data_IF_089305955938
#
_entry.id   IF_089305955938
#
_cell.length_a   1.000
_cell.length_b   1.000
_cell.length_c   1.000
_cell.angle_alpha   90.00
_cell.angle_beta   90.00
_cell.angle_gamma   90.00
#
_symmetry.space_group_name_H-M   'P 1'
#
loop_
_entity.id
_entity.type
_entity.pdbx_description
1 polymer ?
#
# COMPACT_ATOMS: atom_id res chain seq x y z
N UNK A 1 31.34 -1.91 -37.07
CA UNK A 1 30.33 -2.88 -37.02
C UNK A 1 30.36 -3.24 -35.26
N UNK A 2 31.37 -3.62 -34.77
CA UNK A 2 31.82 -4.29 -33.64
C UNK A 2 31.38 -3.21 -32.02
N UNK A 3 31.61 -1.87 -32.34
CA UNK A 3 31.15 -1.25 -32.16
C UNK A 3 29.44 -0.60 -31.17
N UNK A 4 28.99 -1.13 -32.37
CA UNK A 4 27.55 -0.58 -32.43
C UNK A 4 26.82 -1.83 -31.98
N UNK A 5 27.38 -3.29 -31.91
CA UNK A 5 26.25 -4.25 -31.53
C UNK A 5 26.90 -4.17 -29.97
N UNK A 6 27.80 -3.77 -29.22
CA UNK A 6 28.17 -3.63 -27.99
C UNK A 6 27.48 -2.52 -26.99
N UNK A 7 27.19 -1.17 -27.90
CA UNK A 7 26.39 -0.59 -27.62
C UNK A 7 24.91 -0.59 -27.10
N UNK A 8 24.50 -1.35 -28.25
CA UNK A 8 22.56 -1.75 -28.35
C UNK A 8 23.05 -2.57 -27.35
N UNK A 9 23.94 -3.55 -27.21
CA UNK A 9 23.63 -5.10 -25.98
C UNK A 9 23.76 -4.24 -24.86
N UNK A 10 24.41 -3.08 -24.36
CA UNK A 10 24.59 -2.57 -23.08
C UNK A 10 23.06 -1.45 -22.45
N UNK A 11 22.82 -1.02 -23.71
CA UNK A 11 21.28 -0.45 -23.55
C UNK A 11 20.59 -1.06 -23.11
N UNK A 12 20.48 -2.01 -23.66
CA UNK A 12 19.22 -3.49 -23.94
C UNK A 12 19.71 -4.08 -22.41
N UNK A 13 20.67 -4.26 -21.84
CA UNK A 13 21.00 -4.32 -19.92
C UNK A 13 20.16 -3.49 -19.29
N UNK A 14 20.81 -2.15 -19.66
CA UNK A 14 20.61 -1.31 -18.41
C UNK A 14 18.36 -1.04 -18.54
N UNK A 15 17.90 -0.95 -19.50
CA UNK A 15 16.86 -1.06 -19.79
C UNK A 15 16.07 -1.96 -19.12
N UNK A 16 16.75 -3.52 -19.44
CA UNK A 16 16.02 -4.15 -18.51
C UNK A 16 16.13 -4.67 -17.51
N UNK A 17 17.06 -4.06 -16.65
CA UNK A 17 17.45 -4.02 -15.27
C UNK A 17 16.49 -3.26 -14.82
N UNK A 18 16.30 -1.66 -15.28
CA UNK A 18 15.22 -0.63 -14.42
C UNK A 18 14.30 -1.38 -14.57
N UNK A 19 13.71 -2.22 -15.11
CA UNK A 19 12.26 -2.61 -15.12
C UNK A 19 12.32 -4.16 -14.23
N UNK A 20 13.60 -4.76 -14.22
CA UNK A 20 13.52 -5.53 -13.28
C UNK A 20 13.46 -4.34 -11.93
N UNK A 21 13.52 -3.83 -11.47
CA UNK A 21 13.99 -3.13 -10.06
C UNK A 21 12.65 -2.81 -9.82
N UNK A 22 12.18 -1.86 -11.35
CA UNK A 22 10.51 -1.33 -11.00
C UNK A 22 10.08 -2.51 -10.19
N UNK A 23 9.74 -3.77 -11.22
CA UNK A 23 8.93 -4.53 -10.49
C UNK A 23 9.32 -5.06 -9.38
N UNK A 24 10.28 -5.04 -8.53
CA UNK A 24 11.04 -5.83 -7.17
C UNK A 24 9.96 -4.09 -6.50
N UNK A 25 10.37 -3.05 -6.60
CA UNK A 25 9.85 -2.27 -6.04
C UNK A 25 8.78 -2.12 -5.79
N UNK A 26 7.79 -2.41 -7.11
CA UNK A 26 6.12 -2.41 -7.13
C UNK A 26 5.65 -3.15 -6.36
N UNK A 27 6.82 -5.06 -5.83
CA UNK A 27 6.53 -5.91 -5.29
C UNK A 27 6.30 -5.78 -3.84
N UNK A 28 7.43 -4.87 -3.47
CA UNK A 28 7.58 -4.22 -1.62
C UNK A 28 6.49 -3.81 -1.11
N UNK A 29 6.50 -2.46 -2.45
CA UNK A 29 5.22 -1.71 -1.98
C UNK A 29 3.51 -2.68 -2.05
N UNK A 30 3.76 -3.15 -3.06
CA UNK A 30 2.40 -4.05 -2.67
C UNK A 30 2.13 -5.12 -1.17
N UNK A 31 3.05 -5.54 -1.48
CA UNK A 31 3.51 -6.34 0.18
C UNK A 31 2.97 -5.67 1.49
N UNK A 32 3.77 -5.09 1.10
CA UNK A 32 3.49 -3.28 2.59
C UNK A 32 1.79 -3.02 2.25
N UNK A 33 1.59 -2.65 1.68
CA UNK A 33 0.04 -2.27 1.54
C UNK A 33 -0.56 -3.12 2.19
N UNK A 34 -0.47 -4.63 1.31
CA UNK A 34 -1.29 -5.22 1.78
C UNK A 34 -1.28 -6.28 3.07
N UNK A 35 0.11 -6.30 4.04
CA UNK A 35 0.27 -6.64 5.54
C UNK A 35 0.55 -5.68 6.25
N UNK A 36 0.74 -5.11 5.99
CA UNK A 36 0.67 -3.47 7.38
C UNK A 36 -0.77 -2.64 6.87
N UNK A 37 -1.52 -2.93 5.68
CA UNK A 37 -2.64 -2.00 5.26
C UNK A 37 -3.77 -2.75 6.42
N UNK A 38 -3.59 -4.00 6.20
CA UNK A 38 -4.67 -5.19 7.25
C UNK A 38 -4.48 -4.03 8.89
N UNK A 39 -3.04 -3.95 9.41
CA UNK A 39 -2.35 -3.54 10.70
C UNK A 39 -3.05 -2.10 11.01
N UNK A 40 -2.69 -1.48 9.99
CA UNK A 40 -3.45 -0.16 9.98
C UNK A 40 -4.66 0.16 9.85
N UNK A 41 -5.61 -0.58 9.14
CA UNK A 41 -7.06 -1.12 9.68
C UNK A 41 -7.76 -1.37 10.92
N UNK A 42 -7.26 -2.18 11.11
CA UNK A 42 -7.58 -2.92 12.87
C UNK A 42 -6.98 -1.74 13.61
N UNK A 43 -6.02 -0.79 13.41
CA UNK A 43 -5.56 0.36 14.09
C UNK A 43 -6.66 1.52 14.15
N UNK A 44 -7.33 1.71 12.80
CA UNK A 44 -8.50 2.55 12.63
C UNK A 44 -9.64 1.95 13.69
N UNK A 45 -9.88 0.85 13.56
CA UNK A 45 -10.98 0.43 13.78
C UNK A 45 -11.29 0.17 15.51
N UNK A 46 -10.00 0.40 16.26
CA UNK A 46 -9.64 0.16 17.32
C UNK A 46 -10.08 1.63 18.45
N UNK A 47 -9.96 2.67 17.10
CA UNK A 47 -11.01 4.14 17.81
C UNK A 47 -12.20 3.59 17.64
N UNK A 48 -13.14 3.05 17.21
CA UNK A 48 -14.66 2.87 17.30
C UNK A 48 -15.29 2.10 18.19
N UNK A 49 -14.12 0.76 18.84
CA UNK A 49 -14.43 0.08 19.69
C UNK A 49 -14.44 0.65 21.31
N UNK A 50 -15.81 0.83 22.07
CA UNK A 50 -16.54 1.00 23.51
C UNK A 50 -15.69 1.00 24.31
N UNK A 51 -14.88 -1.00 24.33
CA UNK A 51 -14.59 -1.34 25.44
C UNK A 51 -13.66 -2.09 25.65
N UNK A 52 -12.51 -1.82 26.50
CA UNK A 52 -11.29 -2.19 26.14
C UNK A 52 -11.04 -3.81 25.98
N UNK A 53 -11.94 -4.67 26.27
CA UNK A 53 -11.76 -6.05 26.34
C UNK A 53 -12.21 -5.99 24.56
N UNK A 54 -13.07 -5.65 23.81
CA UNK A 54 -12.57 -5.69 22.55
C UNK A 54 -11.31 -4.73 21.74
N UNK A 55 -11.10 -3.88 22.11
CA UNK A 55 -9.42 -3.45 21.93
C UNK A 55 -8.37 -4.59 22.26
N UNK A 56 -8.73 -4.80 23.09
CA UNK A 56 -7.47 -5.98 23.80
C UNK A 56 -7.84 -7.14 22.59
N UNK A 57 -8.48 -7.66 21.95
CA UNK A 57 -9.13 -8.70 21.03
C UNK A 57 -8.46 -8.39 19.56
N UNK A 58 -8.59 -6.63 19.09
CA UNK A 58 -8.45 -6.21 18.21
C UNK A 58 -6.66 -6.23 18.00
N UNK A 59 -5.84 -5.87 19.44
CA UNK A 59 -4.85 -5.53 19.20
C UNK A 59 -3.75 -6.74 19.43
N UNK A 60 -4.43 -7.77 20.08
CA UNK A 60 -3.80 -9.31 20.09
C UNK A 60 -4.02 -9.96 18.97
N UNK A 61 -5.16 -9.26 17.57
CA UNK A 61 -5.09 -10.16 16.48
C UNK A 61 -4.06 -9.80 15.67
N UNK A 62 -3.52 -8.51 15.69
CA UNK A 62 -1.96 -8.52 15.37
C UNK A 62 -0.82 -9.47 15.86
N UNK A 63 -0.91 -9.61 16.98
CA UNK A 63 0.02 -10.27 17.50
C UNK A 63 1.36 -9.84 17.29
N UNK A 64 2.36 -10.41 16.77
CA UNK A 64 4.16 -10.13 16.54
C UNK A 64 4.11 -10.32 15.43
N UNK A 65 2.88 -10.01 13.90
CA UNK A 65 3.45 -10.08 12.78
C UNK A 65 3.19 -8.26 12.13
N UNK A 66 3.03 -7.57 12.79
CA UNK A 66 2.67 -6.40 12.41
C UNK A 66 4.46 -5.63 12.17
N UNK A 67 4.95 -5.98 13.26
CA UNK A 67 6.67 -5.82 12.95
C UNK A 67 7.14 -6.19 11.20
N UNK A 68 6.93 -7.63 11.08
CA UNK A 68 7.32 -8.03 9.99
C UNK A 68 6.68 -7.44 9.07
N UNK A 69 5.09 -6.99 9.13
CA UNK A 69 4.63 -6.84 8.07
C UNK A 69 5.28 -5.22 7.27
N UNK A 70 5.61 -4.37 8.70
CA UNK A 70 6.41 -3.19 8.02
C UNK A 70 7.63 -3.15 7.33
N UNK A 71 8.20 -4.23 7.92
CA UNK A 71 9.65 -4.27 7.19
C UNK A 71 10.00 -4.77 5.83
N UNK A 72 8.18 -4.47 4.91
CA UNK A 72 8.72 -4.19 3.44
C UNK A 72 8.57 -2.87 3.15
N UNK A 73 7.88 -1.83 3.84
CA UNK A 73 8.22 -0.28 3.66
C UNK A 73 10.11 0.07 3.50
N UNK A 74 10.60 -0.62 4.77
CA UNK A 74 11.65 -0.04 4.87
C UNK A 74 12.78 -0.70 3.92
N UNK A 75 12.58 -2.32 3.30
CA UNK A 75 13.07 -2.82 2.04
C UNK A 75 12.95 -1.50 1.40
N UNK A 76 11.15 -1.04 0.51
CA UNK A 76 11.03 -0.33 -0.50
C UNK A 76 12.10 0.91 -0.45
N UNK A 77 11.81 1.46 0.70
CA UNK A 77 12.48 2.95 0.96
C UNK A 77 14.19 2.41 0.31
N UNK A 78 15.00 1.50 0.81
CA UNK A 78 16.57 0.98 0.99
C UNK A 78 16.70 0.39 -1.02
N UNK A 79 15.50 0.00 -1.34
CA UNK A 79 15.69 -0.29 -2.72
C UNK A 79 15.52 0.59 -3.54
N UNK A 80 14.34 2.11 -3.21
CA UNK A 80 14.55 2.65 -4.21
C UNK A 80 15.26 3.77 -4.15
N UNK A 81 16.29 3.82 -3.09
CA UNK A 81 17.18 4.95 -2.86
C UNK A 81 18.86 4.15 -3.73
N UNK A 82 18.99 3.21 -3.56
CA UNK A 82 20.28 2.36 -4.48
C UNK A 82 19.53 1.85 -5.45
N UNK A 83 18.34 1.98 -5.94
CA UNK A 83 18.28 1.33 -7.94
C UNK A 83 17.70 2.61 -8.50
N UNK A 84 17.28 3.37 -7.79
CA UNK A 84 16.72 5.37 -8.48
C UNK A 84 16.75 6.13 -7.60
N UNK A 85 18.36 6.69 -7.67
CA UNK A 85 18.55 7.60 -6.36
C UNK A 85 18.09 8.80 -6.68
N UNK A 86 18.18 9.28 -8.19
CA UNK A 86 17.50 10.70 -8.89
C UNK A 86 15.72 10.33 -8.26
N UNK A 87 14.98 9.65 -8.11
CA UNK A 87 13.54 9.13 -7.87
C UNK A 87 13.51 9.42 -6.32
N UNK A 88 14.51 8.68 -6.11
CA UNK A 88 14.42 8.95 -4.15
C UNK A 88 14.84 10.37 -4.01
N UNK A 89 15.52 11.15 -4.29
CA UNK A 89 15.46 12.74 -3.66
C UNK A 89 14.78 13.21 -3.63
N UNK A 90 14.17 12.96 -5.47
CA UNK A 90 12.97 14.05 -6.04
C UNK A 90 11.64 13.72 -5.10
N UNK A 91 11.52 12.35 -4.57
CA UNK A 91 10.18 12.18 -4.41
C UNK A 91 10.11 12.36 -2.70
N UNK A 92 11.05 12.32 -2.00
CA UNK A 92 11.45 12.62 -0.52
C UNK A 92 11.25 14.69 -0.43
N UNK A 93 11.67 15.17 -1.40
CA UNK A 93 11.78 16.75 -1.67
C UNK A 93 10.43 16.85 -1.49
N UNK A 94 9.59 16.63 -2.67
CA UNK A 94 8.28 16.99 -3.08
C UNK A 94 7.07 16.13 -1.79
N UNK A 95 7.39 15.02 -1.36
CA UNK A 95 6.63 14.90 -0.32
C UNK A 95 7.16 14.56 1.34
N UNK A 96 8.23 15.60 1.16
CA UNK A 96 8.79 15.53 2.68
C UNK A 96 7.06 15.74 3.59
N UNK A 97 6.36 16.09 3.50
CA UNK A 97 5.42 16.66 4.82
C UNK A 97 4.53 14.97 5.06
N UNK A 98 4.13 14.36 3.92
CA UNK A 98 3.40 13.36 3.90
C UNK A 98 4.34 12.04 4.85
N UNK A 99 5.53 11.96 3.98
CA UNK A 99 6.34 11.21 4.22
C UNK A 99 7.20 11.02 5.68
N UNK A 100 6.58 12.52 6.60
CA UNK A 100 7.60 12.34 7.82
C UNK A 100 5.93 12.53 8.26
N UNK A 101 4.78 12.87 8.11
CA UNK A 101 3.40 12.53 8.68
C UNK A 101 3.46 10.88 8.69
N UNK A 102 3.34 10.09 7.97
CA UNK A 102 3.54 8.78 7.67
C UNK A 102 3.94 8.00 8.58
N UNK A 103 5.71 8.83 8.89
CA UNK A 103 6.81 7.71 9.79
C UNK A 103 6.12 8.37 11.18
N UNK A 104 5.90 9.59 11.58
CA UNK A 104 5.19 10.03 12.74
C UNK A 104 3.78 8.68 13.17
N UNK A 105 2.86 9.20 12.25
CA UNK A 105 2.33 7.78 12.61
C UNK A 105 2.22 6.21 13.12
N UNK A 106 3.47 5.98 12.15
CA UNK A 106 4.04 4.29 12.45
C UNK A 106 4.46 4.50 13.70
N UNK A 107 5.29 5.35 14.31
CA UNK A 107 6.21 5.62 14.85
C UNK A 107 4.96 5.62 16.49
N UNK A 108 4.16 6.22 15.93
CA UNK A 108 3.00 6.42 17.93
C UNK A 108 2.48 5.19 17.57
N UNK A 109 2.04 4.20 16.18
CA UNK A 109 1.40 3.28 16.19
C UNK A 109 2.18 2.35 17.32
N UNK A 110 3.74 2.02 16.70
CA UNK A 110 4.31 1.02 17.16
C UNK A 110 4.66 1.24 18.66
N UNK A 111 5.00 2.06 19.11
CA UNK A 111 5.22 2.72 20.51
C UNK A 111 3.94 2.26 21.45
N UNK A 112 3.02 2.76 20.92
CA UNK A 112 1.79 2.29 21.50
C UNK A 112 1.26 1.20 21.81
N UNK A 113 1.45 0.34 20.70
CA UNK A 113 1.68 -1.14 20.54
C UNK A 113 2.65 -1.50 22.04
N UNK A 114 3.32 -1.47 22.27
CA UNK A 114 4.44 -2.10 22.80
C UNK A 114 4.47 -1.53 24.44
N UNK A 115 4.08 -0.08 24.74
CA UNK A 115 4.00 0.45 26.22
C UNK A 115 2.68 0.05 26.49
N UNK A 116 1.30 0.14 25.86
CA UNK A 116 0.40 0.10 25.88
C UNK A 116 0.29 -1.30 27.18
N UNK A 117 0.60 -2.50 26.80
CA UNK A 117 0.79 -3.91 27.67
C UNK A 117 1.17 -3.82 29.04
N UNK A 118 2.36 -2.57 29.12
CA UNK A 118 2.67 -2.48 30.62
C UNK A 118 2.40 -0.75 31.18
N UNK A 119 1.73 -0.14 30.72
CA UNK A 119 0.96 1.51 30.74
C UNK A 119 -0.15 0.85 31.93
N UNK A 120 -0.58 1.68 32.82
CA UNK A 120 -1.58 1.73 33.90
C UNK A 120 -2.86 2.79 33.26
N UNK A 121 -2.43 3.20 32.46
CA UNK A 121 -2.98 4.35 31.49
C UNK A 121 -3.74 3.79 29.84
N UNK A 122 -4.48 2.83 29.88
CA UNK A 122 -4.28 2.47 28.27
C UNK A 122 -5.16 2.95 27.23
N UNK A 123 -5.82 4.19 28.04
CA UNK A 123 -6.67 5.23 26.92
C UNK A 123 -5.63 6.12 26.27
N UNK A 124 -4.41 6.55 27.12
CA UNK A 124 -3.95 7.43 26.12
C UNK A 124 -3.30 6.54 24.88
N UNK A 125 -2.39 4.90 24.99
CA UNK A 125 -1.94 4.37 24.09
C UNK A 125 -3.09 3.98 23.27
N UNK A 126 -3.96 3.86 23.45
CA UNK A 126 -5.36 3.22 22.44
C UNK A 126 -5.50 4.44 21.67
N UNK A 127 -5.59 5.61 21.82
CA UNK A 127 -5.97 7.01 21.36
C UNK A 127 -4.38 7.08 20.02
N UNK A 128 -2.98 6.49 20.70
CA UNK A 128 -1.64 6.92 20.29
C UNK A 128 -2.32 5.84 19.17
N UNK A 129 -2.35 4.90 19.20
CA UNK A 129 -2.63 3.65 18.10
C UNK A 129 -3.39 3.58 17.29
N UNK A 130 -4.41 3.88 17.57
CA UNK A 130 -5.77 4.15 16.36
C UNK A 130 -5.47 5.58 15.71
N UNK A 131 -4.60 6.86 16.62
CA UNK A 131 -4.75 7.95 15.68
C UNK A 131 -2.93 7.79 15.00
N UNK A 132 -2.42 7.13 15.05
CA UNK A 132 -1.24 6.61 14.95
C UNK A 132 -1.39 5.95 13.16
N UNK A 133 -1.85 4.95 13.51
CA UNK A 133 -2.71 4.14 12.45
C UNK A 133 -2.98 4.93 11.53
N UNK A 134 -4.06 5.83 11.86
CA UNK A 134 -4.52 7.05 10.91
C UNK A 134 -4.12 7.95 10.12
N UNK A 135 -3.05 8.37 11.04
CA UNK A 135 -2.03 9.36 10.49
C UNK A 135 -1.49 9.00 8.74
N UNK A 136 -0.92 7.61 9.68
CA UNK A 136 -0.22 6.82 8.76
C UNK A 136 -0.89 6.37 7.11
N UNK A 137 -1.75 5.95 7.31
CA UNK A 137 -2.97 5.60 6.30
C UNK A 137 -3.21 6.90 5.30
N UNK A 138 -3.63 8.21 6.03
CA UNK A 138 -4.00 9.49 5.74
C UNK A 138 -2.79 9.77 5.17
N UNK A 139 -1.36 10.06 5.09
CA UNK A 139 -0.51 10.42 4.90
C UNK A 139 0.32 9.37 3.53
N UNK A 140 -0.12 8.70 3.38
CA UNK A 140 -0.03 7.35 2.46
C UNK A 140 -0.89 7.87 1.35
N UNK A 141 -1.94 7.94 1.68
CA UNK A 141 -2.83 8.28 0.46
C UNK A 141 -2.50 9.87 -0.33
N UNK A 142 -2.02 10.85 1.00
CA UNK A 142 -1.94 12.08 0.29
C UNK A 142 -0.42 11.93 -0.68
N UNK A 143 0.14 10.77 -0.21
CA UNK A 143 2.17 10.56 -0.89
C UNK A 143 1.22 9.85 -2.18
N UNK A 144 0.30 8.10 -2.67
CA UNK A 144 -0.06 8.29 -3.56
C UNK A 144 -0.70 9.20 -4.40
N UNK A 145 -1.63 10.06 -3.68
CA UNK A 145 -2.27 11.30 -4.62
C UNK A 145 -1.81 11.77 -5.29
N UNK A 146 -0.61 12.94 -4.72
CA UNK A 146 0.14 13.23 -5.67
C UNK A 146 1.05 12.78 -6.17
N UNK A 147 1.73 11.56 -6.27
CA UNK A 147 2.53 10.82 -7.22
C UNK A 147 1.74 10.42 -8.72
N UNK A 148 0.65 9.89 -8.34
CA UNK A 148 -0.78 10.07 -9.59
C UNK A 148 -1.13 11.54 -10.08
N UNK A 149 -0.94 12.42 -8.99
CA UNK A 149 -1.13 13.42 -10.05
C UNK A 149 0.08 14.33 -10.82
N UNK A 150 1.17 13.97 -10.25
CA UNK A 150 2.69 14.30 -11.01
C UNK A 150 3.13 15.43 -10.02
N UNK A 151 4.89 14.81 -10.09
CA UNK A 151 5.26 15.62 -9.08
C UNK A 151 6.06 16.82 -10.67
N UNK A 152 6.54 18.30 -10.12
CA UNK A 152 6.72 19.09 -10.88
C UNK A 152 8.24 19.00 -10.99
N UNK A 153 8.98 18.82 -11.59
CA UNK A 153 10.57 18.59 -11.97
C UNK A 153 10.85 19.34 -12.91
N UNK A 154 12.52 19.66 -13.10
CA UNK A 154 13.01 20.42 -14.19
C UNK A 154 13.33 19.48 -15.26
N UNK A 155 14.72 19.81 -15.79
CA UNK A 155 15.13 19.36 -16.81
C UNK A 155 16.33 17.96 -16.25
N UNK A 156 16.62 18.51 -14.71
CA UNK A 156 17.62 17.73 -14.14
C UNK A 156 17.04 16.85 -13.23
N UNK A 157 15.90 16.86 -13.15
CA UNK A 157 14.76 16.07 -12.39
C UNK A 157 14.62 16.20 -11.02
N UNK A 158 15.28 17.47 -10.85
CA UNK A 158 15.10 17.71 -9.22
C UNK A 158 13.67 18.93 -9.25
N UNK A 159 12.89 18.55 -8.21
CA UNK A 159 11.41 19.13 -7.45
C UNK A 159 11.46 20.48 -7.76
N UNK A 160 10.81 21.06 -7.96
CA UNK A 160 10.74 22.77 -8.63
C UNK A 160 8.96 22.96 -7.90
N UNK A 161 8.22 22.51 -7.14
CA UNK A 161 6.76 22.99 -6.98
C UNK A 161 6.82 23.37 -5.13
N UNK A 162 5.91 23.64 -4.52
CA UNK A 162 5.94 24.10 -3.42
C UNK A 162 5.88 22.80 -2.35
N UNK A 163 6.21 23.16 -1.26
CA UNK A 163 5.97 22.26 0.09
C UNK A 163 4.57 21.79 0.34
N UNK A 164 3.65 22.47 -0.12
CA UNK A 164 2.39 22.34 -0.03
C UNK A 164 1.76 21.32 -1.41
N UNK A 165 1.98 21.43 -2.40
CA UNK A 165 1.60 20.85 -3.83
C UNK A 165 0.98 19.63 -3.45
N UNK A 166 1.55 18.30 -2.33
CA UNK A 166 1.10 17.52 -1.94
C UNK A 166 -0.86 17.99 -1.71
N UNK A 167 -1.04 18.78 -0.96
CA UNK A 167 -2.49 18.90 -0.57
C UNK A 167 -3.25 19.57 -1.11
N UNK A 168 -4.13 18.77 -2.25
CA UNK A 168 -5.16 19.22 -2.87
C UNK A 168 -6.58 18.46 -3.15
N UNK A 169 -7.15 18.27 -3.57
CA UNK A 169 -8.71 18.21 -2.91
C UNK A 169 -8.79 16.31 -3.54
N UNK A 170 -7.92 16.50 -4.62
CA UNK A 170 -7.59 14.92 -5.46
C UNK A 170 -6.54 13.57 -4.70
N UNK A 171 -5.42 14.46 -4.41
CA UNK A 171 -5.01 13.65 -3.20
C UNK A 171 -5.56 13.26 -2.04
N UNK A 172 -6.65 14.34 -1.60
CA UNK A 172 -7.56 14.52 -0.56
C UNK A 172 -8.31 13.09 -0.54
N UNK A 173 -8.89 13.18 -1.93
CA UNK A 173 -9.96 11.82 -2.30
C UNK A 173 -9.28 10.60 -2.24
N UNK A 174 -8.19 10.27 -2.87
CA UNK A 174 -7.08 9.17 -2.96
C UNK A 174 -6.91 8.88 -1.44
N UNK A 175 -6.35 9.56 -0.55
CA UNK A 175 -6.39 8.99 0.94
C UNK A 175 -7.41 8.94 1.64
N UNK A 176 -8.48 9.48 1.46
CA UNK A 176 -10.20 9.07 1.69
C UNK A 176 -10.20 7.76 1.50
N UNK A 177 -10.46 7.44 0.44
CA UNK A 177 -10.08 6.00 0.03
C UNK A 177 -8.86 5.00 0.13
N UNK A 178 -8.45 5.37 0.60
CA UNK A 178 -6.99 4.21 1.00
C UNK A 178 -7.47 4.25 1.81
N UNK A 179 -8.03 4.76 3.13
CA UNK A 179 -8.33 4.63 4.28
C UNK A 179 -9.62 3.83 4.51
N UNK A 180 -10.60 3.48 3.74
CA UNK A 180 -11.56 3.02 3.28
C UNK A 180 -11.46 1.68 2.84
N UNK A 181 -10.46 1.49 1.94
CA UNK A 181 -9.22 0.10 1.44
C UNK A 181 -9.31 -0.34 2.80
N UNK A 182 -8.31 0.04 3.81
CA UNK A 182 -7.48 -0.19 4.75
C UNK A 182 -8.72 -0.54 6.09
N UNK A 183 -9.38 0.19 6.07
CA UNK A 183 -10.66 0.03 6.93
C UNK A 183 -11.58 -1.26 6.17
N UNK A 184 -10.94 -1.88 5.13
CA UNK A 184 -12.54 -2.88 4.26
C UNK A 184 -11.40 -4.19 5.03
N UNK A 185 -9.80 -4.15 4.48
CA UNK A 185 -9.12 -5.11 4.71
C UNK A 185 -8.68 -5.62 6.10
N UNK A 186 -8.49 -4.61 7.12
CA UNK A 186 -8.92 -4.33 8.14
C UNK A 186 -10.04 -5.54 8.79
N UNK A 187 -11.12 -5.32 8.24
CA UNK A 187 -12.17 -5.68 8.48
C UNK A 187 -12.36 -6.90 8.32
N UNK A 188 -11.99 -7.55 7.06
CA UNK A 188 -12.33 -8.58 6.65
C UNK A 188 -11.67 -9.22 7.11
N UNK A 189 -9.76 -9.21 7.10
CA UNK A 189 -8.59 -9.98 8.59
C UNK A 189 -9.85 -10.25 10.12
N UNK A 190 -10.02 -9.35 10.53
CA UNK A 190 -11.04 -9.44 12.20
C UNK A 190 -11.63 -10.36 11.79
N UNK A 191 -12.83 -10.47 10.72
CA UNK A 191 -13.58 -11.63 10.64
C UNK A 191 -12.95 -12.78 10.43
N UNK A 192 -11.98 -13.17 9.88
CA UNK A 192 -11.07 -14.48 10.04
C UNK A 192 -10.74 -14.45 11.63
N UNK A 193 -10.48 -13.67 12.39
CA UNK A 193 -9.74 -13.57 13.62
C UNK A 193 -10.48 -13.23 14.99
N UNK A 194 -11.27 -13.25 14.63
CA UNK A 194 -13.05 -13.20 15.91
C UNK A 194 -13.85 -14.05 15.70
N UNK A 195 -14.55 -13.78 16.80
CA UNK A 195 -15.79 -14.95 17.03
C UNK A 195 -17.22 -13.99 17.77
N UNK A 196 -17.73 -14.64 17.52
CA UNK A 196 -19.42 -14.03 18.23
C UNK A 196 -20.00 -12.45 17.59
N UNK A 197 -20.08 -11.48 18.97
CA UNK A 197 -20.62 -10.40 18.64
C UNK A 197 -19.81 -9.68 17.97
N UNK A 198 -18.37 -9.78 18.04
CA UNK A 198 -17.61 -9.06 17.44
C UNK A 198 -17.27 -9.06 16.23
N UNK A 199 -17.45 -10.36 15.80
CA UNK A 199 -17.05 -11.03 13.96
C UNK A 199 -18.18 -10.65 13.66
N UNK A 200 -19.44 -10.45 13.75
CA UNK A 200 -20.93 -9.77 13.20
C UNK A 200 -20.62 -8.38 13.31
N UNK A 201 -20.07 -7.63 13.84
CA UNK A 201 -19.92 -6.18 14.00
C UNK A 201 -19.17 -6.14 12.54
N UNK A 202 -18.02 -6.96 12.32
CA UNK A 202 -16.93 -6.62 11.39
C UNK A 202 -17.48 -7.07 10.10
N UNK A 203 -18.28 -7.90 9.46
CA UNK A 203 -19.35 -8.33 8.20
C UNK A 203 -20.05 -6.65 8.43
N UNK A 204 -20.45 -6.05 9.00
CA UNK A 204 -21.19 -5.00 8.56
C UNK A 204 -20.01 -3.89 8.30
N UNK A 205 -18.68 -3.65 9.21
CA UNK A 205 -17.95 -2.36 8.75
C UNK A 205 -17.29 -2.96 7.45
N UNK A 206 -17.48 -4.31 6.97
CA UNK A 206 -16.36 -4.44 5.48
C UNK A 206 -17.26 -4.53 4.87
N UNK A 207 -18.85 -4.57 5.05
CA UNK A 207 -19.68 -3.54 4.14
C UNK A 207 -19.88 -2.65 3.49
N UNK A 208 -19.58 -1.37 4.28
CA UNK A 208 -20.22 -0.41 4.72
C UNK A 208 -18.57 0.27 3.85
N UNK A 209 -17.64 -0.25 4.37
CA UNK A 209 -15.92 -0.22 3.66
C UNK A 209 -16.53 -0.53 2.16
N UNK A 210 -16.97 -1.57 1.76
CA UNK A 210 -17.00 -2.02 0.69
C UNK A 210 -17.70 -0.99 -0.36
N UNK A 211 -18.62 -0.61 -0.37
CA UNK A 211 -19.21 0.44 -0.89
C UNK A 211 -18.53 1.95 -0.73
N UNK A 212 -18.26 2.16 0.44
CA UNK A 212 -17.53 3.42 0.59
C UNK A 212 -16.31 3.63 -0.60
N UNK A 213 -15.14 1.76 -0.31
CA UNK A 213 -14.15 2.14 -1.20
C UNK A 213 -14.69 2.27 -2.62
N UNK A 214 -15.13 1.45 -3.06
CA UNK A 214 -16.09 1.07 -4.61
C UNK A 214 -16.40 2.55 -4.98
N UNK A 215 -17.39 3.61 -4.05
CA UNK A 215 -17.41 4.90 -4.81
C UNK A 215 -16.13 5.87 -4.57
N UNK A 216 -15.26 5.87 -4.14
CA UNK A 216 -14.08 6.40 -4.18
C UNK A 216 -13.29 5.93 -4.93
N UNK A 217 -13.07 4.70 -5.36
CA UNK A 217 -12.43 4.09 -6.40
C UNK A 217 -13.39 4.52 -8.19
N UNK A 218 -14.46 4.52 -7.89
CA UNK A 218 -15.61 5.27 -9.30
C UNK A 218 -15.02 6.54 -9.19
N UNK A 219 -14.93 7.50 -8.34
CA UNK A 219 -14.32 8.87 -8.54
C UNK A 219 -13.45 8.96 -8.77
N UNK A 220 -12.40 8.35 -8.34
CA UNK A 220 -10.73 8.28 -9.21
C UNK A 220 -10.83 8.12 -10.18
N UNK A 221 -11.26 7.07 -10.63
CA UNK A 221 -11.01 6.34 -12.05
C UNK A 221 -11.72 7.12 -12.63
N UNK A 222 -13.01 8.09 -12.61
CA UNK A 222 -13.35 9.47 -13.39
C UNK A 222 -12.32 10.24 -13.35
N UNK A 223 -12.30 10.73 -12.09
CA UNK A 223 -11.38 11.85 -12.20
C UNK A 223 -10.01 11.96 -13.12
N UNK A 224 -9.53 10.77 -13.50
CA UNK A 224 -8.10 10.79 -13.45
C UNK A 224 -7.98 11.41 -15.16
N UNK A 225 -8.66 10.51 -15.92
CA UNK A 225 -9.01 11.12 -17.19
C UNK A 225 -9.32 12.72 -17.82
N UNK A 226 -10.17 12.75 -16.65
CA UNK A 226 -10.53 14.51 -16.89
C UNK A 226 -9.35 15.33 -16.33
N UNK A 227 -8.61 14.97 -15.64
CA UNK A 227 -7.79 15.90 -14.87
C UNK A 227 -6.39 15.50 -15.69
N UNK A 228 -5.64 14.51 -15.42
CA UNK A 228 -4.42 14.21 -16.49
C UNK A 228 -4.41 14.00 -17.83
N UNK A 229 -4.26 14.91 -18.71
CA UNK A 229 -4.21 14.60 -20.07
C UNK A 229 -3.27 13.39 -20.36
N UNK A 230 -2.10 13.31 -20.16
CA UNK A 230 -1.07 11.97 -20.58
C UNK A 230 -1.89 10.85 -20.00
N UNK A 231 -2.35 10.97 -18.35
CA UNK A 231 -3.53 9.47 -18.69
C UNK A 231 -4.58 9.73 -19.34
N UNK A 232 -5.18 10.51 -19.71
CA UNK A 232 -6.56 10.09 -20.62
C UNK A 232 -5.83 9.87 -22.26
N UNK A 233 -4.34 10.65 -22.51
CA UNK A 233 -3.83 10.09 -23.65
C UNK A 233 -3.58 8.12 -23.62
N UNK A 234 -3.06 8.16 -22.65
CA UNK A 234 -2.76 6.37 -22.75
C UNK A 234 -3.95 5.39 -22.36
N UNK A 235 -5.23 5.93 -21.95
CA UNK A 235 -6.47 5.96 -20.93
C UNK A 235 -7.12 4.82 -22.57
N UNK A 236 -7.25 6.21 -23.37
CA UNK A 236 -8.17 6.15 -24.74
C UNK A 236 -7.45 5.81 -25.84
N UNK A 237 -6.53 5.53 -25.94
CA UNK A 237 -5.39 4.76 -27.14
C UNK A 237 -5.94 3.36 -27.03
N UNK A 238 -5.99 2.93 -28.51
CA UNK A 238 -5.78 1.36 -28.85
C UNK A 238 -4.72 1.10 -29.21
N UNK A 239 -4.59 -0.02 -28.78
CA UNK A 239 -5.26 -1.00 -28.30
C UNK A 239 -5.24 -1.34 -26.75
N UNK A 240 -4.58 -0.16 -25.98
CA UNK A 240 -4.74 0.00 -24.51
C UNK A 240 -6.02 -0.20 -24.13
N UNK A 241 -7.27 0.56 -24.35
CA UNK A 241 -8.22 1.16 -23.67
C UNK A 241 -8.93 -0.52 -23.33
N UNK A 242 -9.09 -1.17 -24.26
CA UNK A 242 -9.08 -1.99 -23.85
C UNK A 242 -8.71 -2.94 -22.23
N UNK A 243 -7.56 -3.09 -21.67
CA UNK A 243 -6.82 -3.78 -21.24
C UNK A 243 -7.18 -2.33 -19.81
N UNK A 244 -7.30 -1.05 -20.12
CA UNK A 244 -7.76 -0.74 -18.80
C UNK A 244 -9.33 -0.39 -18.43
N UNK A 245 -10.15 -0.74 -19.87
CA UNK A 245 -11.65 -0.74 -19.12
C UNK A 245 -12.23 -2.46 -18.68
N UNK A 246 -11.02 -2.84 -18.94
CA UNK A 246 -11.03 -4.53 -18.57
C UNK A 246 -11.08 -4.49 -16.48
N UNK A 247 -10.42 -3.59 -15.74
CA UNK A 247 -10.25 -3.29 -14.59
C UNK A 247 -10.94 -2.55 -14.21
N UNK A 248 -11.69 -1.51 -14.21
CA UNK A 248 -12.90 -1.71 -13.65
C UNK A 248 -14.14 -2.38 -13.19
N UNK A 249 -13.77 -3.28 -14.25
CA UNK A 249 -15.00 -4.15 -14.56
C UNK A 249 -15.03 -5.12 -13.65
N UNK A 250 -13.75 -6.03 -13.56
CA UNK A 250 -13.10 -6.85 -12.70
C UNK A 250 -13.27 -6.41 -11.24
N UNK A 251 -12.91 -5.10 -11.19
CA UNK A 251 -13.03 -4.26 -10.16
C UNK A 251 -14.76 -4.74 -9.26
N UNK A 252 -15.72 -4.12 -9.94
CA UNK A 252 -16.80 -4.54 -9.73
C UNK A 252 -17.31 -5.75 -9.48
N UNK A 253 -16.82 -7.11 -9.90
CA UNK A 253 -17.27 -8.41 -10.21
C UNK A 253 -16.40 -8.85 -8.82
N UNK A 254 -15.14 -8.55 -8.75
CA UNK A 254 -14.97 -8.62 -7.35
C UNK A 254 -15.63 -7.84 -5.99
N UNK A 255 -15.64 -6.80 -6.06
CA UNK A 255 -16.72 -6.48 -4.87
C UNK A 255 -18.19 -7.30 -4.91
N UNK A 256 -18.59 -7.19 -6.04
CA UNK A 256 -19.85 -8.08 -6.27
C UNK A 256 -19.48 -9.34 -5.25
N UNK A 257 -18.44 -10.48 -5.53
CA UNK A 257 -18.23 -11.34 -5.05
C UNK A 257 -17.84 -11.44 -3.81
N UNK A 258 -17.28 -10.34 -2.97
CA UNK A 258 -16.96 -9.76 -1.82
C UNK A 258 -18.14 -9.35 -0.69
N UNK A 259 -19.37 -8.81 -1.67
CA UNK A 259 -20.30 -8.33 -0.71
C UNK A 259 -21.59 -10.10 -0.79
N UNK A 260 -21.57 -10.72 -1.91
CA UNK A 260 -21.91 -11.83 -1.35
C UNK A 260 -21.64 -13.05 -0.61
N UNK A 261 -20.13 -12.91 -0.80
CA UNK A 261 -19.33 -13.65 0.49
C UNK A 261 -19.35 -12.76 2.10
N UNK A 262 -19.30 -12.04 2.19
CA UNK A 262 -19.80 -11.29 3.47
C UNK A 262 -21.60 -11.74 4.04
N UNK A 263 -22.75 -11.54 3.15
CA UNK A 263 -23.78 -11.58 2.96
C UNK A 263 -24.54 -13.16 3.32
N UNK A 264 -23.28 -14.35 2.99
CA UNK A 264 -23.50 -15.48 3.03
C UNK A 264 -22.41 -15.95 4.96
N UNK A 265 -21.60 -15.00 5.78
CA UNK A 265 -21.34 -15.14 6.58
C UNK A 265 -20.27 -15.87 6.39
N UNK A 266 -19.65 -15.93 5.09
CA UNK A 266 -17.98 -16.47 4.96
C UNK A 266 -17.00 -15.72 5.88
N UNK A 267 -16.28 -16.89 6.62
CA UNK A 267 -14.68 -16.26 7.31
C UNK A 267 -14.10 -15.99 6.60
N UNK A 268 -13.36 -17.08 5.51
CA UNK A 268 -11.91 -16.71 4.55
C UNK A 268 -12.38 -15.59 3.30
N UNK A 269 -13.20 -15.94 2.93
CA UNK A 269 -13.30 -16.14 1.06
C UNK A 269 -13.61 -14.26 1.30
N UNK A 270 -13.87 -13.77 2.50
CA UNK A 270 -14.03 -11.64 1.86
C UNK A 270 -12.36 -11.51 2.52
N UNK A 271 -11.49 -11.79 2.85
CA UNK A 271 -10.44 -11.54 2.91
C UNK A 271 -9.99 -11.82 1.58
N UNK A 272 -10.01 -12.95 1.20
CA UNK A 272 -9.16 -13.38 0.05
C UNK A 272 -9.48 -12.40 -1.56
N UNK A 273 -10.95 -11.86 -1.54
CA UNK A 273 -11.78 -10.89 -2.31
C UNK A 273 -11.14 -9.78 -2.68
N UNK A 274 -10.87 -9.36 -1.00
CA UNK A 274 -10.23 -8.23 -0.44
C UNK A 274 -8.47 -7.90 -0.90
N UNK A 275 -8.43 -9.18 -1.09
CA UNK A 275 -6.31 -9.01 -1.21
C UNK A 275 -6.43 -8.64 -2.73
N UNK A 276 -7.74 -9.96 -3.71
CA UNK A 276 -7.92 -10.01 -5.21
C UNK A 276 -7.74 -8.45 -5.44
N UNK A 277 -8.77 -7.81 -4.76
CA UNK A 277 -9.52 -6.50 -5.33
C UNK A 277 -7.82 -5.24 -4.85
N UNK A 278 -7.33 -5.07 -3.88
CA UNK A 278 -5.90 -4.42 -3.61
C UNK A 278 -4.90 -4.83 -4.78
N UNK A 279 -4.87 -5.94 -5.30
CA UNK A 279 -3.64 -6.66 -6.28
C UNK A 279 -4.20 -6.53 -7.52
N UNK A 280 -5.57 -6.45 -8.04
CA UNK A 280 -5.89 -5.64 -9.20
C UNK A 280 -5.96 -3.97 -9.20
N UNK A 281 -6.47 -3.47 -8.22
CA UNK A 281 -5.81 -2.08 -8.31
C UNK A 281 -4.68 -1.74 -8.17
N UNK A 282 -3.56 -2.12 -7.41
CA UNK A 282 -2.36 -1.88 -7.64
C UNK A 282 -1.83 -2.49 -8.77
N UNK A 283 -1.87 -3.48 -9.67
CA UNK A 283 -1.55 -3.59 -10.78
C UNK A 283 -2.26 -2.37 -11.67
N UNK A 284 -3.23 -2.28 -11.41
CA UNK A 284 -3.70 -1.06 -12.50
C UNK A 284 -3.21 0.42 -12.49
N UNK A 285 -2.99 0.45 -11.48
CA UNK A 285 -2.43 1.98 -11.02
C UNK A 285 -0.99 1.82 -11.55
N UNK A 286 -0.02 0.41 -11.31
CA UNK A 286 1.08 0.32 -12.06
C UNK A 286 0.98 0.27 -13.69
N UNK A 287 0.32 -0.03 -13.92
CA UNK A 287 -0.52 -0.01 -15.55
C UNK A 287 0.12 1.39 -16.38
N UNK A 288 -0.96 2.79 -15.22
CA UNK A 288 -1.17 4.00 -15.53
C UNK A 288 0.23 4.68 -15.32
N UNK A 289 1.27 4.56 -14.35
CA UNK A 289 2.33 5.19 -13.82
C UNK A 289 3.38 4.82 -15.17
N UNK A 290 3.63 3.41 -15.22
CA UNK A 290 4.68 2.92 -16.00
C UNK A 290 4.64 3.69 -17.58
N UNK A 291 6.17 3.98 -17.98
CA UNK A 291 7.20 3.86 -17.53
C UNK A 291 7.72 5.15 -16.91
N UNK A 292 7.01 5.60 -15.69
CA UNK A 292 7.39 6.66 -15.46
C UNK A 292 7.54 6.08 -13.82
N UNK A 293 8.48 6.68 -13.10
CA UNK A 293 8.73 6.66 -11.91
C UNK A 293 8.55 7.53 -11.04
N UNK A 294 8.36 9.02 -11.61
CA UNK A 294 7.91 10.41 -10.82
C UNK A 294 7.21 10.70 -12.42
N UNK A 295 5.72 10.64 -12.79
CA UNK A 295 4.56 10.88 -13.31
C UNK A 295 5.09 12.49 -13.54
N UNK A 296 4.57 13.43 -14.69
CA UNK A 296 4.92 12.33 -16.15
C UNK A 296 6.47 12.81 -16.28
N UNK A 297 7.14 13.48 -15.26
CA UNK A 297 8.28 13.77 -15.73
C UNK A 297 9.74 12.86 -16.43
N UNK A 298 9.76 11.67 -15.21
CA UNK A 298 11.12 11.05 -15.29
C UNK A 298 10.43 9.39 -15.32
N UNK A 299 11.33 8.81 -16.21
CA UNK A 299 10.84 7.37 -16.58
C UNK A 299 11.66 6.38 -15.23
N UNK A 300 11.44 5.57 -15.64
CA UNK A 300 12.28 4.15 -14.53
C UNK A 300 14.28 4.39 -15.13
N UNK A 301 13.87 4.44 -16.91
CA UNK A 301 15.45 4.59 -17.29
C UNK A 301 16.38 5.73 -17.46
N UNK A 302 15.47 6.90 -17.15
CA UNK A 302 16.63 8.11 -16.79
C UNK A 302 16.85 8.21 -15.57
N UNK A 303 15.89 7.44 -14.14
CA UNK A 303 15.95 7.20 -12.79
C UNK A 303 17.03 6.16 -12.23
N UNK A 304 17.21 5.18 -13.38
CA UNK A 304 18.20 3.89 -12.81
C UNK A 304 19.70 4.39 -12.76
N UNK A 305 19.85 3.38 -11.55
CA UNK A 305 21.72 3.66 -11.26
C UNK A 305 22.33 3.04 -12.13
N UNK A 306 23.93 3.22 -12.16
CA UNK A 306 24.62 2.21 -13.41
C UNK A 306 24.19 0.95 -12.82
N UNK A 307 24.22 -0.09 -14.61
CA UNK A 307 24.19 -1.34 -14.12
C UNK A 307 24.92 -2.39 -13.41
N UNK A 308 25.89 -1.51 -12.95
CA UNK A 308 27.22 -2.24 -11.82
C UNK A 308 26.51 -2.31 -10.34
N UNK A 309 25.70 -1.39 -9.64
CA UNK A 309 25.15 -1.45 -8.90
C UNK A 309 24.07 -2.06 -8.71
N UNK A 310 22.88 -2.00 -9.79
CA UNK A 310 21.58 -2.20 -9.70
C UNK A 310 21.91 -4.31 -9.76
N UNK A 311 22.93 -4.94 -11.10
CA UNK A 311 23.31 -6.54 -10.86
C UNK A 311 23.75 -6.39 -9.79
N UNK A 312 24.66 -5.56 -8.46
CA UNK A 312 24.96 -5.63 -7.10
C UNK A 312 23.82 -6.13 -6.20
N UNK A 313 22.99 -5.24 -6.46
CA UNK A 313 21.96 -5.30 -5.36
C UNK A 313 21.15 -6.41 -5.41
N UNK A 314 20.99 -6.73 -7.24
CA UNK A 314 19.97 -7.60 -7.22
C UNK A 314 20.56 -9.43 -6.59
N UNK A 315 21.55 -9.22 -6.37
CA UNK A 315 22.30 -10.40 -5.61
C UNK A 315 22.01 -10.74 -4.05
N UNK A 316 22.20 -9.13 -3.75
CA UNK A 316 22.06 -9.72 -2.14
C UNK A 316 20.74 -9.34 -1.69
N UNK A 317 19.27 -8.65 -2.93
CA UNK A 317 17.89 -8.85 -2.07
C UNK A 317 17.68 -9.67 -2.78
N UNK A 318 18.01 -10.21 -3.81
CA UNK A 318 17.45 -11.44 -4.70
C UNK A 318 17.49 -12.78 -3.52
N UNK A 319 18.94 -12.43 -2.71
CA UNK A 319 18.91 -13.42 -1.78
C UNK A 319 18.44 -13.40 -0.94
N UNK A 320 17.79 -12.39 -0.11
CA UNK A 320 17.09 -11.45 1.17
C UNK A 320 15.52 -11.75 0.89
N UNK A 321 14.85 -11.65 -0.01
CA UNK A 321 13.72 -11.68 -0.50
C UNK A 321 13.31 -13.31 0.04
N UNK A 322 13.26 -14.54 -0.61
CA UNK A 322 13.34 -15.64 -0.07
C UNK A 322 13.14 -15.66 1.63
N UNK A 323 14.59 -15.33 2.22
CA UNK A 323 14.20 -15.37 3.32
C UNK A 323 13.30 -14.84 4.09
N UNK A 324 12.76 -13.35 4.02
CA UNK A 324 11.90 -12.66 3.80
C UNK A 324 10.07 -13.00 3.48
N UNK A 325 10.32 -13.07 2.69
CA UNK A 325 8.74 -14.05 2.37
C UNK A 325 8.81 -14.93 3.26
N UNK A 326 9.45 -16.72 3.73
CA UNK A 326 9.62 -17.73 4.41
C UNK A 326 9.27 -17.03 5.81
N UNK A 327 10.26 -15.62 6.50
CA UNK A 327 9.92 -15.50 8.11
C UNK A 327 8.57 -15.31 7.83
N UNK A 328 7.70 -14.20 7.32
CA UNK A 328 6.45 -13.71 7.16
C UNK A 328 5.76 -15.13 6.94
N UNK A 329 5.80 -15.90 6.22
CA UNK A 329 4.62 -16.99 6.23
C UNK A 329 4.73 -18.03 7.45
N UNK A 330 5.85 -18.21 7.66
CA UNK A 330 5.51 -18.83 8.76
C UNK A 330 5.14 -18.05 10.09
N UNK A 331 5.44 -16.41 10.40
CA UNK A 331 4.41 -15.89 11.47
C UNK A 331 3.17 -15.84 10.92
N UNK A 332 2.55 -16.35 10.09
CA UNK A 332 1.58 -16.05 10.06
C UNK A 332 0.86 -17.73 10.00
N UNK A 333 1.46 -18.58 9.77
CA UNK A 333 1.40 -20.28 10.04
C UNK A 333 1.72 -20.64 11.60
N UNK A 334 2.58 -19.38 12.57
CA UNK A 334 2.29 -19.68 13.76
C UNK A 334 0.99 -19.09 14.75
N UNK A 335 0.92 -17.74 14.29
CA UNK A 335 -0.96 -16.78 14.50
C UNK A 335 -1.64 -17.03 13.90
N UNK A 336 -2.42 -18.50 13.20
CA UNK A 336 -3.08 -18.62 12.29
C UNK A 336 -4.59 -18.66 13.42
N UNK A 337 -4.43 -19.02 14.66
CA UNK A 337 -5.81 -19.22 15.44
C UNK A 337 -6.77 -18.06 15.30
N UNK A 338 -8.14 -17.95 15.84
CA UNK A 338 -8.63 -17.53 16.45
C UNK A 338 -7.84 -16.62 17.78
N UNK A 339 -8.62 -15.37 18.14
CA UNK A 339 -8.65 -15.03 18.99
C UNK A 339 -9.24 -15.15 20.18
N UNK A 340 -9.28 -15.80 21.10
CA UNK A 340 -9.99 -16.06 22.47
C UNK A 340 -9.60 -15.18 23.64
N UNK A 341 -10.11 -14.27 23.73
CA UNK A 341 -9.84 -13.74 24.71
C UNK A 341 -8.84 -12.41 24.45
N UNK A 342 -7.45 -12.42 25.92
CA UNK A 342 -5.96 -11.92 25.45
C UNK A 342 -5.15 -13.26 24.58
N UNK A 343 -5.41 -14.33 24.00
CA UNK A 343 -4.93 -15.30 23.63
C UNK A 343 -5.21 -15.89 22.54
N UNK A 344 -4.52 -16.60 21.99
CA UNK A 344 -4.89 -17.55 20.48
C UNK A 344 -5.36 -18.80 20.83
N UNK A 345 -6.70 -18.76 19.95
CA UNK A 345 -7.19 -20.14 20.73
C UNK A 345 -6.46 -21.81 19.65
N UNK A 346 -6.33 -22.85 19.77
CA UNK A 346 -5.99 -23.43 19.41
C UNK A 346 -6.29 -24.37 17.56
#
# INVERSE_FOLDING_TARGET
MYGKSIGNCMENLEHFLAQVWFIILALFLFLYVMLDGFDLGVGILSLTSSNEERRDILMTSLGNIWDANETWLVLMGGALFGAFPLAYGTILNALYIPIFGMIFGLIFRAVAFEFREHSTNKVFWNVAFGVGSFMAALFQGFALGSILEGIKVDESGHFIGSMWDWLDWRSLLVALTLIQGYVLIGSTYLILKTEGELQTSHYRTAKIAAWTTLIGAILITIATPVVYENARAKLFHQPEVYLFSLIPVLGVLLIGLLIQSLNRKAETTPLVWTVLLFLLTFVGLGLVVFPYIIPPGITIYQAAAAPSALVFMIIFIGFLIPIMLFYNIYNYIVFRGKVIGTHYGE
#
